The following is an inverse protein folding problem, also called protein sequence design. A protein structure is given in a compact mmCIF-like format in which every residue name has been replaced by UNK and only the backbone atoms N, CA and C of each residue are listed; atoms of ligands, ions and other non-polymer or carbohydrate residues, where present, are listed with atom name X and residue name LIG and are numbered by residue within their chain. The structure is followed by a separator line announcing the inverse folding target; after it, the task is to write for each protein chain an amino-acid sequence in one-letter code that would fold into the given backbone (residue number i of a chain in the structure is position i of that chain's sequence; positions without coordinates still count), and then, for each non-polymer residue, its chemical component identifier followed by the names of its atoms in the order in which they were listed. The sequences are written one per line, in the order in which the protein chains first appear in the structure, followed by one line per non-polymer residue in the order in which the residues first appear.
data_IF_304339766000
#
_entry.id   IF_304339766000
#
_cell.length_a   1.000
_cell.length_b   1.000
_cell.length_c   1.000
_cell.angle_alpha   90.00
_cell.angle_beta   90.00
_cell.angle_gamma   90.00
#
_symmetry.space_group_name_H-M   'P 1'
#
loop_
_entity.id
_entity.type
_entity.pdbx_description
1 polymer ?
#
# COMPACT_ATOMS: atom_id res chain seq x y z
N UNK A 1 11.88 -4.71 12.48
CA UNK A 1 10.58 -5.16 13.39
C UNK A 1 10.80 -3.68 14.24
N UNK A 2 9.77 -3.10 14.12
CA UNK A 2 9.40 -2.08 14.76
C UNK A 2 8.63 -2.25 16.42
N UNK A 3 9.30 -1.17 17.24
CA UNK A 3 8.82 -1.21 18.28
C UNK A 3 7.02 -0.47 18.56
N UNK A 4 6.22 -1.07 18.34
CA UNK A 4 4.89 0.27 18.76
C UNK A 4 4.82 0.98 19.43
N UNK A 5 3.89 1.98 19.69
CA UNK A 5 3.33 2.69 20.58
C UNK A 5 2.72 2.24 21.68
N UNK A 6 4.01 2.03 23.00
CA UNK A 6 2.30 1.60 24.29
C UNK A 6 2.27 2.08 25.02
N UNK A 7 1.29 2.06 25.95
CA UNK A 7 1.20 2.74 27.34
C UNK A 7 0.25 1.22 27.75
N UNK A 8 0.71 1.63 29.48
CA UNK A 8 0.34 0.46 30.22
C UNK A 8 -0.61 1.12 31.69
N UNK A 9 -1.34 0.87 31.59
CA UNK A 9 -2.45 0.56 33.19
C UNK A 9 -2.71 -0.57 33.98
N UNK A 10 -2.98 -0.38 35.14
CA UNK A 10 -3.36 -1.42 35.81
C UNK A 10 -4.77 -1.56 36.85
N UNK A 11 -5.64 -2.13 37.18
CA UNK A 11 -6.04 -2.45 38.20
C UNK A 11 -5.84 -3.49 39.02
N UNK A 12 -6.72 -3.89 40.20
CA UNK A 12 -6.01 -4.55 41.62
C UNK A 12 -6.34 -5.84 40.79
N UNK A 13 -7.15 -6.16 40.09
CA UNK A 13 -7.07 -7.73 39.49
C UNK A 13 -6.45 -7.86 37.93
N UNK A 14 -5.89 -7.07 37.35
CA UNK A 14 -5.83 -6.89 35.69
C UNK A 14 -4.17 -6.04 35.03
N UNK A 15 -3.66 -6.15 34.26
CA UNK A 15 -2.67 -5.33 34.10
C UNK A 15 -3.43 -5.05 32.26
N UNK A 16 -3.42 -3.66 32.24
CA UNK A 16 -4.29 -3.69 30.68
C UNK A 16 -3.15 -2.48 30.08
N UNK A 17 -2.67 -3.32 28.90
CA UNK A 17 -1.57 -3.15 27.97
C UNK A 17 -2.54 -2.42 26.84
N UNK A 18 -1.74 -1.41 26.51
CA UNK A 18 -2.71 -0.30 25.09
C UNK A 18 -1.02 -0.48 23.87
N UNK A 19 -1.52 -1.30 22.64
CA UNK A 19 -0.33 -0.99 22.11
C UNK A 19 -1.32 -0.22 20.73
N UNK A 20 -0.19 0.24 19.85
CA UNK A 20 -0.63 1.14 18.83
C UNK A 20 -0.12 0.47 17.84
N UNK A 21 -1.08 -0.84 16.95
CA UNK A 21 -0.75 -1.02 15.72
C UNK A 21 -1.07 -0.93 14.61
N UNK A 22 -1.47 0.40 13.97
CA UNK A 22 -2.39 0.86 12.80
C UNK A 22 -2.12 -0.17 11.64
N UNK A 23 -0.94 -1.07 11.28
CA UNK A 23 -0.40 -1.10 10.08
C UNK A 23 -0.70 -3.09 9.91
N UNK A 24 -1.46 -3.27 11.11
CA UNK A 24 -1.45 -4.94 11.42
C UNK A 24 -2.62 -5.29 10.56
N UNK A 25 -2.31 -6.69 10.21
CA UNK A 25 -3.92 -7.54 9.57
C UNK A 25 -4.44 -7.99 10.96
N UNK A 26 -5.31 -8.19 11.21
CA UNK A 26 -6.07 -8.75 12.58
C UNK A 26 -5.84 -9.96 12.83
N UNK A 27 -5.64 -10.98 11.23
CA UNK A 27 -4.97 -12.41 11.46
C UNK A 27 -4.13 -12.83 12.53
N UNK A 28 -2.84 -11.95 12.59
CA UNK A 28 -1.45 -12.21 12.85
C UNK A 28 -1.25 -11.23 14.42
N UNK A 29 -2.13 -12.13 15.49
CA UNK A 29 -1.20 -11.80 16.51
C UNK A 29 -0.73 -12.95 17.05
N UNK A 30 0.24 -12.72 17.90
CA UNK A 30 0.98 -13.99 18.76
C UNK A 30 1.32 -12.83 20.07
N UNK A 31 0.67 -13.97 20.81
CA UNK A 31 1.15 -13.23 22.24
C UNK A 31 2.28 -14.50 23.22
N UNK A 32 2.95 -14.20 24.13
CA UNK A 32 3.94 -14.56 24.76
C UNK A 32 3.96 -14.07 26.19
N UNK A 33 3.10 -14.97 27.56
CA UNK A 33 3.39 -14.64 28.48
C UNK A 33 4.18 -15.76 29.76
N UNK A 34 4.67 -15.27 30.23
CA UNK A 34 5.88 -16.13 31.24
C UNK A 34 6.51 -15.24 32.24
N UNK A 35 5.66 -15.31 33.35
CA UNK A 35 5.57 -14.16 34.47
C UNK A 35 6.03 -12.87 34.46
N UNK A 36 7.04 -12.83 34.56
CA UNK A 36 6.98 -11.09 34.13
C UNK A 36 7.22 -11.02 32.47
N UNK A 37 7.89 -11.73 31.75
CA UNK A 37 7.93 -11.40 30.86
C UNK A 37 7.16 -11.78 29.25
N UNK A 38 6.63 -10.44 28.72
CA UNK A 38 5.22 -10.13 27.60
C UNK A 38 6.38 -10.25 26.29
N UNK A 39 5.71 -10.72 25.35
CA UNK A 39 5.94 -10.73 23.96
C UNK A 39 5.13 -10.30 23.61
N UNK A 40 4.65 -9.39 22.42
CA UNK A 40 3.25 -9.09 21.04
C UNK A 40 4.27 -9.16 20.25
N UNK A 41 4.25 -10.34 19.23
CA UNK A 41 4.03 -9.96 17.81
C UNK A 41 2.89 -9.68 16.80
N UNK A 42 3.26 -8.87 16.25
CA UNK A 42 2.59 -8.75 15.07
C UNK A 42 2.67 -7.87 13.73
N UNK A 43 2.68 -8.67 12.71
CA UNK A 43 3.71 -7.97 11.71
C UNK A 43 3.14 -6.76 11.35
N UNK A 44 3.98 -5.48 10.97
CA UNK A 44 5.80 -5.51 11.41
C UNK A 44 6.11 -4.85 12.75
N UNK A 45 5.14 -5.28 13.92
CA UNK A 45 5.47 -5.02 15.09
C UNK A 45 6.07 -6.35 15.81
N UNK A 46 7.17 -5.61 16.65
CA UNK A 46 7.24 -6.47 17.68
C UNK A 46 7.38 -5.47 19.07
N UNK A 47 7.01 -5.58 19.86
CA UNK A 47 7.05 -5.67 21.37
C UNK A 47 7.57 -6.70 22.64
N UNK A 48 8.29 -6.75 22.98
CA UNK A 48 8.64 -7.20 24.56
C UNK A 48 8.97 -6.30 25.75
N UNK A 49 8.18 -6.69 27.13
CA UNK A 49 8.38 -6.04 28.37
C UNK A 49 9.02 -6.88 29.10
N UNK A 50 10.17 -6.40 29.69
CA UNK A 50 10.02 -6.57 31.14
C UNK A 50 9.22 -6.25 32.32
N UNK A 51 8.23 -6.82 32.86
CA UNK A 51 7.64 -6.26 34.09
C UNK A 51 7.79 -6.17 35.39
N UNK A 52 7.59 -5.53 36.17
CA UNK A 52 7.85 -5.31 37.55
C UNK A 52 7.41 -6.48 38.20
N UNK A 53 6.28 -7.18 37.73
CA UNK A 53 5.17 -7.87 38.99
C UNK A 53 5.01 -9.12 37.85
N UNK A 54 4.74 -10.34 38.17
CA UNK A 54 4.08 -11.57 37.92
C UNK A 54 2.84 -11.42 37.14
N UNK A 55 2.63 -11.71 35.62
CA UNK A 55 1.74 -11.69 35.10
C UNK A 55 1.47 -13.00 34.85
N UNK A 56 -0.23 -13.87 34.69
CA UNK A 56 -0.56 -15.33 34.24
C UNK A 56 -0.80 -15.38 33.05
N UNK A 57 -1.16 -16.31 32.27
CA UNK A 57 -2.22 -16.67 31.11
C UNK A 57 -2.90 -18.30 31.81
N UNK A 58 -3.98 -17.48 32.42
CA UNK A 58 -5.35 -18.16 33.11
C UNK A 58 -6.54 -18.86 32.11
N UNK A 59 -6.44 -18.46 31.41
CA UNK A 59 -7.43 -17.97 30.09
C UNK A 59 -8.44 -17.24 30.65
N UNK A 60 -8.31 -16.06 31.44
CA UNK A 60 -8.92 -14.88 31.61
C UNK A 60 -8.99 -13.74 31.06
N UNK A 61 -7.82 -13.99 29.84
CA UNK A 61 -7.17 -12.70 29.33
C UNK A 61 -8.41 -12.39 28.38
N UNK A 62 -8.31 -10.75 28.01
CA UNK A 62 -9.33 -10.80 27.49
C UNK A 62 -8.69 -9.79 26.19
N UNK A 63 -8.88 -9.32 25.04
CA UNK A 63 -8.10 -8.46 23.91
C UNK A 63 -9.42 -8.22 22.94
N UNK A 64 -9.10 -6.55 23.28
CA UNK A 64 -9.95 -5.95 21.77
C UNK A 64 -9.06 -5.33 21.21
N UNK A 65 -9.30 -5.46 19.87
CA UNK A 65 -8.54 -4.40 18.64
C UNK A 65 -9.60 -3.75 18.01
N UNK A 66 -9.54 -2.52 18.19
CA UNK A 66 -10.07 -0.95 17.82
C UNK A 66 -9.66 -0.89 16.47
N UNK A 67 -9.72 -1.49 15.14
CA UNK A 67 -9.60 -1.10 14.11
C UNK A 67 -9.01 0.05 13.41
N UNK A 68 -10.55 0.62 13.56
CA UNK A 68 -10.55 2.41 13.67
C UNK A 68 -9.22 3.15 13.97
N UNK A 69 -8.58 3.19 15.49
CA UNK A 69 -8.03 3.59 15.83
C UNK A 69 -6.21 2.53 15.75
N UNK A 70 -6.26 1.97 15.32
CA UNK A 70 -5.46 0.61 14.75
C UNK A 70 -4.88 0.77 16.53
N UNK A 71 -5.40 0.09 18.01
CA UNK A 71 -5.50 -0.05 19.15
C UNK A 71 -5.55 -1.24 19.50
N UNK A 72 -4.36 -1.96 20.00
CA UNK A 72 -4.48 -3.15 20.80
C UNK A 72 -4.56 -3.29 22.05
N UNK A 73 -6.27 -3.36 22.83
CA UNK A 73 -5.92 -3.65 24.03
C UNK A 73 -6.22 -4.60 24.70
N UNK A 74 -5.00 -5.46 25.85
CA UNK A 74 -5.32 -6.44 25.91
C UNK A 74 -5.03 -6.57 27.87
N UNK A 75 -6.01 -7.40 28.71
CA UNK A 75 -6.24 -7.45 29.89
C UNK A 75 -5.35 -8.63 30.21
N UNK A 76 -4.36 -8.53 30.75
CA UNK A 76 -3.63 -9.55 31.51
C UNK A 76 -4.05 -9.90 32.86
N UNK A 77 -4.01 -10.98 33.14
CA UNK A 77 -4.31 -11.11 35.15
C UNK A 77 -2.87 -11.58 35.66
N UNK A 78 -3.12 -10.64 36.79
CA UNK A 78 -2.23 -10.53 37.83
C UNK A 78 -2.01 -12.10 38.76
N UNK A 79 -1.00 -12.45 38.58
CA UNK A 79 -0.54 -13.79 40.01
C UNK A 79 -1.03 -13.34 40.92
N UNK A 80 -0.92 -11.81 41.91
CA UNK A 80 -1.14 -12.11 42.75
C UNK A 80 -2.00 -10.52 42.66
N UNK A 81 -3.83 -11.23 43.07
CA UNK A 81 -4.79 -10.20 43.05
C UNK A 81 -4.48 -9.01 44.11
N UNK A 82 -4.38 -7.87 43.93
CA UNK A 82 -4.05 -6.62 44.57
C UNK A 82 -3.15 -6.49 44.69
N UNK A 83 -1.95 -6.75 43.95
CA UNK A 83 0.07 -6.21 43.79
C UNK A 83 -0.20 -4.65 42.73
N UNK A 84 0.51 -3.83 43.85
CA UNK A 84 0.38 -2.62 42.81
C UNK A 84 2.36 -3.00 41.55
N UNK A 85 1.82 -2.94 40.56
CA UNK A 85 3.51 -2.74 39.41
C UNK A 85 3.37 -1.22 40.08
N UNK A 86 4.94 -0.95 40.51
CA UNK A 86 5.57 0.13 40.29
C UNK A 86 6.37 0.54 38.78
N UNK A 87 6.40 1.67 38.45
CA UNK A 87 7.20 2.04 37.58
C UNK A 87 6.90 1.61 35.80
N UNK A 88 5.30 1.46 35.98
CA UNK A 88 4.56 1.35 34.26
C UNK A 88 4.91 2.63 33.74
N UNK A 89 5.27 3.73 33.69
CA UNK A 89 5.14 4.74 33.27
C UNK A 89 6.88 5.19 32.93
N UNK A 90 7.45 4.09 33.18
CA UNK A 90 9.33 4.14 32.74
C UNK A 90 9.24 3.13 31.61
N UNK A 91 8.94 3.38 30.53
CA UNK A 91 8.34 2.35 28.99
C UNK A 91 10.29 2.23 28.75
N UNK A 92 11.46 2.54 29.31
CA UNK A 92 12.78 2.49 28.60
C UNK A 92 13.01 1.52 28.92
N UNK A 93 12.41 1.11 30.81
CA UNK A 93 12.94 0.06 31.81
C UNK A 93 11.89 -1.12 31.79
N UNK A 94 11.18 -0.74 31.06
CA UNK A 94 10.53 -2.34 30.44
C UNK A 94 10.72 -2.69 29.48
N UNK A 95 11.08 -1.55 29.04
CA UNK A 95 11.79 -2.43 27.30
C UNK A 95 13.30 -2.99 27.46
N UNK A 96 13.67 -3.06 28.52
CA UNK A 96 15.20 -3.05 29.04
C UNK A 96 15.27 -4.19 29.22
N UNK A 97 16.33 -5.89 28.58
CA UNK A 97 16.92 -6.87 29.02
C UNK A 97 17.11 -7.13 30.45
N UNK A 98 16.32 -8.07 31.23
CA UNK A 98 16.86 -8.37 32.63
C UNK A 98 18.60 -8.49 32.84
N UNK A 99 19.54 -7.15 33.43
CA UNK A 99 20.65 -7.62 33.61
C UNK A 99 21.29 -6.83 32.60
N UNK A 100 20.74 -5.70 31.85
CA UNK A 100 21.66 -4.77 31.27
C UNK A 100 22.24 -3.33 32.06
N UNK A 101 23.32 -3.66 32.83
CA UNK A 101 24.10 -2.17 33.72
C UNK A 101 24.19 -1.30 32.22
N UNK A 102 23.80 -0.26 32.11
CA UNK A 102 24.30 0.62 30.81
C UNK A 102 25.60 1.25 31.08
N UNK A 103 26.15 0.91 32.14
CA UNK A 103 27.29 1.17 32.77
C UNK A 103 28.38 0.78 33.09
N UNK A 104 29.40 0.77 31.88
CA UNK A 104 31.17 0.08 32.15
C UNK A 104 31.51 1.34 33.16
N UNK A 105 31.88 0.54 34.35
CA UNK A 105 32.76 1.33 34.96
C UNK A 105 33.91 1.98 34.29
N UNK A 106 34.17 3.20 34.15
CA UNK A 106 35.53 3.62 33.77
C UNK A 106 36.81 3.78 35.14
N UNK A 107 36.50 2.91 35.88
CA UNK A 107 37.85 2.91 36.96
C UNK A 107 38.64 1.22 36.59
N UNK A 108 39.76 1.26 36.22
CA UNK A 108 40.79 0.10 36.23
C UNK A 108 41.78 0.31 37.17
N UNK A 109 41.33 -0.30 38.84
CA UNK A 109 41.68 -0.47 39.72
C UNK A 109 42.63 -2.21 39.61
N UNK A 110 43.67 -2.11 39.53
CA UNK A 110 44.73 -3.23 39.01
C UNK A 110 44.23 -4.61 40.60
N UNK A 111 43.77 -5.19 40.82
CA UNK A 111 44.20 -6.20 41.29
C UNK A 111 43.25 -7.58 41.09
N UNK A 112 44.20 -8.51 40.95
CA UNK A 112 44.08 -10.24 41.22
C UNK A 112 42.90 -10.61 40.07
N UNK A 113 43.00 -10.91 39.46
CA UNK A 113 43.08 -12.78 39.03
C UNK A 113 41.91 -13.42 39.56
N UNK A 114 40.81 -13.30 38.96
CA UNK A 114 40.12 -14.48 38.75
C UNK A 114 39.10 -15.04 37.11
N UNK A 115 40.17 -15.42 36.63
CA UNK A 115 39.43 -16.09 35.26
C UNK A 115 37.87 -16.46 35.48
N UNK A 116 37.04 -15.86 35.55
CA UNK A 116 35.42 -16.49 35.55
C UNK A 116 35.49 -16.41 33.67
N UNK A 117 35.40 -16.80 33.08
CA UNK A 117 35.25 -16.82 31.33
C UNK A 117 33.53 -16.38 31.97
N UNK A 118 33.21 -15.37 31.65
CA UNK A 118 31.88 -14.94 31.44
C UNK A 118 31.57 -15.61 30.22
N UNK A 119 30.89 -16.88 29.94
CA UNK A 119 30.38 -16.73 28.50
C UNK A 119 29.00 -16.04 28.36
N UNK A 120 29.22 -14.77 27.90
CA UNK A 120 28.92 -13.82 27.08
C UNK A 120 28.03 -14.75 26.30
N UNK A 121 26.79 -15.17 26.82
CA UNK A 121 25.67 -15.81 26.80
C UNK A 121 24.82 -15.25 25.18
N UNK A 122 25.32 -14.98 24.13
CA UNK A 122 25.20 -14.33 23.26
C UNK A 122 23.60 -14.22 22.74
N UNK A 123 23.29 -12.97 23.21
CA UNK A 123 21.67 -12.18 23.42
C UNK A 123 21.29 -12.26 21.83
N UNK A 124 20.36 -13.74 21.49
CA UNK A 124 19.54 -13.52 20.45
C UNK A 124 18.38 -12.71 20.29
N UNK A 125 18.19 -11.45 21.02
CA UNK A 125 17.26 -10.70 21.53
C UNK A 125 17.19 -9.64 20.46
N UNK A 126 16.34 -9.29 19.80
CA UNK A 126 16.37 -8.27 18.80
C UNK A 126 16.28 -7.10 19.69
N UNK A 127 17.38 -6.10 19.53
CA UNK A 127 17.15 -4.66 20.16
C UNK A 127 16.29 -3.84 19.84
N UNK A 128 15.13 -3.82 20.76
CA UNK A 128 14.09 -2.73 20.69
C UNK A 128 14.49 -1.03 20.81
N UNK A 129 13.91 -0.03 20.11
CA UNK A 129 14.30 1.30 20.22
C UNK A 129 12.84 1.75 20.98
N UNK A 130 12.95 2.80 21.68
CA UNK A 130 11.41 3.82 21.93
C UNK A 130 11.26 4.31 20.63
N UNK A 131 9.78 4.15 20.81
CA UNK A 131 9.05 5.25 19.95
C UNK A 131 9.23 5.88 20.26
N UNK A 132 9.34 6.67 19.25
CA UNK A 132 9.78 8.25 19.12
C UNK A 132 8.78 9.04 18.22
N UNK A 133 7.70 9.46 18.94
CA UNK A 133 6.61 10.41 18.25
C UNK A 133 7.74 11.51 17.14
N UNK A 134 7.73 11.61 15.74
CA UNK A 134 7.76 12.88 15.28
C UNK A 134 7.60 14.19 15.23
N UNK A 135 7.78 15.03 15.56
CA UNK A 135 7.36 16.41 15.43
C UNK A 135 6.72 16.86 14.18
N UNK A 136 5.50 17.98 14.70
CA UNK A 136 5.23 18.55 13.66
C UNK A 136 5.93 19.51 12.52
N UNK A 137 7.29 19.73 12.80
CA UNK A 137 8.05 20.41 12.14
C UNK A 137 9.33 19.16 11.56
N UNK A 138 9.28 18.17 11.75
CA UNK A 138 10.17 17.03 10.96
C UNK A 138 9.25 16.57 9.96
N UNK A 139 7.50 16.34 10.76
CA UNK A 139 6.66 16.16 9.17
C UNK A 139 6.24 16.61 8.63
N UNK A 140 6.39 18.14 8.74
CA UNK A 140 6.26 19.42 7.49
C UNK A 140 7.65 19.19 6.61
N UNK A 141 8.79 18.86 7.25
CA UNK A 141 9.94 18.62 6.09
C UNK A 141 10.11 17.46 5.35
N UNK A 142 8.93 16.55 5.91
CA UNK A 142 9.08 15.02 4.73
C UNK A 142 8.37 15.23 3.73
N UNK A 143 8.67 14.90 2.48
CA UNK A 143 8.04 14.73 0.91
C UNK A 143 7.00 13.78 0.91
N UNK A 144 5.44 14.00 0.92
CA UNK A 144 4.76 14.15 0.69
C UNK A 144 4.44 12.93 -0.21
N UNK A 145 3.63 11.61 0.31
CA UNK A 145 2.94 10.83 -0.94
C UNK A 145 1.30 10.59 -0.62
N UNK A 146 0.90 9.23 -1.48
CA UNK A 146 -0.17 8.57 -1.20
C UNK A 146 -1.80 9.91 -1.62
N UNK A 147 -2.44 9.65 -1.50
CA UNK A 147 -3.68 9.89 -2.33
C UNK A 147 -3.75 11.45 -1.81
N UNK A 148 -3.96 12.33 -3.26
CA UNK A 148 -3.35 13.81 -2.97
C UNK A 148 -2.10 14.27 -2.40
N UNK A 149 -1.21 13.54 -2.37
CA UNK A 149 0.14 13.73 -1.71
C UNK A 149 -0.62 14.06 -0.07
N UNK A 150 -1.39 13.94 0.37
CA UNK A 150 -1.60 14.19 2.01
C UNK A 150 -1.32 13.01 2.96
N UNK A 151 -0.28 12.31 2.67
CA UNK A 151 0.23 11.18 3.32
C UNK A 151 2.43 11.52 3.36
N UNK A 152 2.50 11.49 4.91
CA UNK A 152 3.95 11.54 5.08
C UNK A 152 4.19 10.55 6.52
N UNK A 153 5.51 10.10 6.53
CA UNK A 153 5.73 9.11 8.02
C UNK A 153 5.21 7.92 8.21
N UNK A 154 4.66 7.48 7.13
CA UNK A 154 4.17 5.89 6.89
C UNK A 154 5.66 4.86 6.72
N UNK A 155 5.98 5.08 5.64
CA UNK A 155 7.26 4.90 5.32
C UNK A 155 8.40 4.50 6.08
N UNK A 156 8.45 5.54 6.63
CA UNK A 156 9.57 5.91 7.34
C UNK A 156 10.15 4.69 8.92
N UNK A 157 8.24 4.26 9.19
CA UNK A 157 8.09 3.47 10.23
C UNK A 157 8.46 1.71 9.64
N UNK A 158 8.11 1.66 8.28
CA UNK A 158 7.97 0.62 8.10
C UNK A 158 9.42 -0.13 7.21
N UNK A 159 9.96 0.52 7.54
CA UNK A 159 11.51 0.02 6.77
C UNK A 159 11.85 -1.05 5.78
N UNK A 160 11.79 -2.61 6.52
CA UNK A 160 11.95 -3.58 6.63
C UNK A 160 11.18 -4.36 5.47
N UNK A 161 9.67 -3.77 5.26
CA UNK A 161 9.06 -3.99 3.96
C UNK A 161 8.82 -3.14 2.95
N UNK A 162 9.35 -2.08 2.94
CA UNK A 162 9.59 -1.06 1.95
C UNK A 162 9.89 -1.52 0.70
N UNK A 163 11.10 -2.09 0.76
CA UNK A 163 11.89 -2.81 -1.08
C UNK A 163 10.77 -3.78 -1.55
N UNK A 164 9.64 -4.30 -1.06
CA UNK A 164 8.75 -5.53 -1.54
C UNK A 164 7.86 -4.55 -1.76
N UNK A 165 7.15 -3.35 -1.52
CA UNK A 165 5.92 -2.64 -1.91
C UNK A 165 6.76 -2.02 -3.13
N UNK A 166 7.14 -0.95 -2.61
CA UNK A 166 8.00 0.24 -3.49
C UNK A 166 9.37 0.32 -4.04
N UNK A 167 9.47 0.80 -5.23
CA UNK A 167 10.63 0.85 -5.77
C UNK A 167 11.68 2.20 -5.36
N UNK A 168 11.03 3.00 -4.46
CA UNK A 168 11.75 4.12 -3.56
C UNK A 168 12.32 4.02 -2.57
N UNK A 169 13.56 4.37 -2.52
CA UNK A 169 14.60 3.71 -1.16
C UNK A 169 14.29 4.73 -0.60
N UNK A 170 13.95 5.76 -0.20
CA UNK A 170 13.94 6.29 0.58
C UNK A 170 12.73 7.74 0.52
N UNK A 171 11.40 7.16 0.42
CA UNK A 171 10.25 7.80 0.07
C UNK A 171 10.24 9.48 0.78
N UNK A 172 10.74 9.91 1.77
CA UNK A 172 10.25 10.55 2.86
C UNK A 172 11.50 11.72 2.23
N UNK A 173 12.20 11.01 2.13
CA UNK A 173 13.51 12.14 2.00
C UNK A 173 13.74 12.55 0.09
N UNK A 174 13.19 11.98 -0.87
CA UNK A 174 13.00 12.34 -1.88
C UNK A 174 11.82 12.97 -2.44
N UNK A 175 12.32 14.10 -3.29
CA UNK A 175 11.65 14.91 -4.14
C UNK A 175 10.86 14.34 -5.36
N UNK A 176 9.19 14.58 -5.74
CA UNK A 176 8.82 14.01 -6.76
C UNK A 176 9.57 14.51 -8.20
N UNK A 177 10.55 15.11 -8.33
CA UNK A 177 11.64 15.12 -9.42
C UNK A 177 12.92 14.30 -9.06
N UNK A 178 13.06 13.90 -8.41
CA UNK A 178 14.05 12.99 -7.73
C UNK A 178 13.52 11.39 -8.00
N UNK A 179 12.48 11.56 -7.66
CA UNK A 179 12.14 10.06 -7.41
C UNK A 179 11.40 9.50 -9.35
N UNK A 180 10.73 11.06 -9.99
CA UNK A 180 10.67 10.70 -11.50
C UNK A 180 12.29 10.46 -12.01
N UNK A 181 13.12 10.89 -12.03
CA UNK A 181 14.24 11.15 -12.33
C UNK A 181 15.18 9.49 -12.42
N UNK A 182 15.35 8.94 -11.22
CA UNK A 182 15.43 7.69 -10.70
C UNK A 182 14.51 6.34 -11.13
N UNK A 183 12.92 7.02 -11.13
CA UNK A 183 12.37 5.91 -12.02
C UNK A 183 12.61 5.66 -13.80
N UNK A 184 13.21 6.89 -13.86
CA UNK A 184 12.95 6.93 -15.74
C UNK A 184 14.99 5.93 -16.06
N UNK A 185 15.75 6.19 -14.95
CA UNK A 185 16.99 5.93 -14.69
C UNK A 185 16.76 3.88 -14.39
N UNK A 186 15.49 3.63 -13.96
CA UNK A 186 15.41 2.25 -13.28
C UNK A 186 15.07 1.67 -14.42
N UNK A 187 13.49 2.51 -15.48
CA UNK A 187 13.41 1.96 -16.21
C UNK A 187 14.05 1.75 -17.52
N UNK A 188 14.55 2.35 -18.02
CA UNK A 188 16.06 2.85 -19.20
C UNK A 188 16.92 1.36 -19.04
N UNK A 189 17.42 1.30 -17.65
CA UNK A 189 17.73 -0.22 -16.98
C UNK A 189 16.77 -1.62 -17.24
N UNK A 190 15.96 -1.33 -16.99
CA UNK A 190 15.33 -2.54 -16.77
C UNK A 190 14.54 -3.03 -18.32
N UNK A 191 14.91 -2.27 -19.35
CA UNK A 191 14.64 -2.54 -20.71
C UNK A 191 15.15 -3.64 -21.17
N UNK A 192 14.87 -4.53 -21.74
CA UNK A 192 15.75 -5.66 -22.51
C UNK A 192 14.94 -5.32 -23.86
N UNK A 193 15.81 -5.54 -25.40
CA UNK A 193 15.56 -5.36 -26.20
C UNK A 193 15.33 -6.93 -26.74
N UNK A 194 15.92 -8.05 -26.44
CA UNK A 194 16.05 -9.05 -26.68
C UNK A 194 14.31 -9.32 -26.12
N UNK A 195 14.00 -9.30 -25.36
CA UNK A 195 12.38 -10.00 -24.29
C UNK A 195 11.75 -8.82 -25.77
N UNK A 196 11.62 -7.45 -25.77
CA UNK A 196 10.67 -6.90 -26.59
C UNK A 196 10.52 -7.56 -28.10
N UNK A 197 11.87 -7.95 -28.75
CA UNK A 197 11.55 -8.53 -29.99
C UNK A 197 10.99 -9.67 -30.38
N UNK A 198 11.24 -10.35 -28.66
CA UNK A 198 10.67 -11.86 -28.84
C UNK A 198 9.14 -11.80 -28.74
N UNK A 199 8.68 -10.75 -28.22
CA UNK A 199 7.34 -10.53 -27.83
C UNK A 199 6.34 -9.70 -29.05
N UNK A 200 7.49 -9.33 -29.63
CA UNK A 200 7.25 -8.65 -30.94
C UNK A 200 6.78 -9.62 -32.66
N UNK A 201 7.72 -10.75 -32.42
CA UNK A 201 7.76 -11.78 -33.47
C UNK A 201 6.78 -12.95 -32.92
N UNK A 202 6.84 -13.53 -31.76
CA UNK A 202 6.41 -14.32 -30.87
C UNK A 202 4.63 -13.73 -30.14
N UNK A 203 3.91 -13.34 -30.99
CA UNK A 203 2.90 -12.85 -30.51
C UNK A 203 1.42 -13.53 -30.37
N UNK A 204 1.45 -14.66 -31.08
CA UNK A 204 0.57 -15.56 -30.90
C UNK A 204 -0.34 -15.62 -29.49
N UNK A 205 0.13 -16.08 -28.25
CA UNK A 205 -0.41 -15.97 -26.82
C UNK A 205 -1.01 -14.41 -26.87
N UNK A 206 -0.38 -13.17 -27.30
CA UNK A 206 -0.66 -11.98 -27.25
C UNK A 206 -2.02 -11.67 -28.05
N UNK A 207 -2.20 -11.81 -29.04
CA UNK A 207 -2.83 -12.00 -29.92
C UNK A 207 -4.57 -12.34 -29.49
N UNK A 208 -4.72 -13.86 -28.49
CA UNK A 208 -5.04 -14.57 -27.97
C UNK A 208 -5.78 -13.67 -26.67
N UNK A 209 -4.99 -12.72 -25.77
CA UNK A 209 -5.07 -11.89 -24.71
C UNK A 209 -5.64 -10.99 -25.32
N UNK A 210 -5.55 -10.09 -26.60
CA UNK A 210 -6.15 -8.92 -27.39
C UNK A 210 -7.48 -9.45 -27.48
N UNK A 211 -7.84 -10.49 -27.30
CA UNK A 211 -9.10 -10.86 -27.98
C UNK A 211 -10.16 -10.85 -26.97
N UNK A 212 -9.45 -10.86 -25.63
CA UNK A 212 -10.47 -11.61 -24.41
C UNK A 212 -11.26 -9.95 -24.18
N UNK A 213 -12.37 -10.33 -23.51
CA UNK A 213 -13.38 -9.08 -23.50
C UNK A 213 -13.55 -8.89 -22.20
N UNK A 214 -13.09 -8.05 -21.14
CA UNK A 214 -13.16 -7.55 -20.01
C UNK A 214 -15.01 -7.52 -20.05
N UNK A 215 -15.41 -7.45 -18.79
CA UNK A 215 -16.73 -7.36 -18.05
C UNK A 215 -17.06 -5.87 -17.99
N UNK A 216 -16.68 -5.38 -18.06
CA UNK A 216 -16.54 -3.56 -18.63
C UNK A 216 -17.30 -3.38 -19.78
N UNK A 217 -16.86 -4.27 -21.00
CA UNK A 217 -16.87 -3.75 -22.43
C UNK A 217 -18.28 -4.15 -23.18
N UNK A 218 -19.40 -4.83 -21.45
CA UNK A 218 -20.95 -5.21 -21.32
C UNK A 218 -21.47 -4.05 -21.34
N UNK A 219 -21.06 -2.83 -21.06
CA UNK A 219 -21.67 -1.81 -20.13
C UNK A 219 -21.89 -0.23 -21.23
N UNK A 220 -23.00 -0.69 -22.04
CA UNK A 220 -23.24 0.54 -23.06
C UNK A 220 -23.36 2.11 -22.52
N UNK A 221 -22.64 3.02 -23.24
CA UNK A 221 -22.10 4.53 -23.04
C UNK A 221 -23.74 5.26 -23.11
N UNK A 222 -25.10 4.70 -23.78
CA UNK A 222 -26.07 5.71 -24.06
C UNK A 222 -26.96 5.59 -23.07
N UNK A 223 -26.75 5.54 -21.42
CA UNK A 223 -27.29 5.34 -20.72
C UNK A 223 -26.52 6.05 -19.28
N UNK A 224 -26.27 7.76 -19.68
CA UNK A 224 -25.70 8.73 -18.89
C UNK A 224 -27.27 8.68 -17.30
N UNK A 225 -28.14 8.33 -17.83
CA UNK A 225 -29.20 7.76 -16.56
C UNK A 225 -29.41 5.97 -15.90
N UNK A 226 -28.65 5.26 -16.15
CA UNK A 226 -28.87 3.71 -16.31
C UNK A 226 -27.24 3.33 -15.66
N UNK A 227 -26.52 3.39 -16.24
CA UNK A 227 -25.28 3.39 -16.28
C UNK A 227 -24.67 2.98 -14.60
N UNK A 228 -25.29 3.58 -13.34
CA UNK A 228 -24.92 3.27 -12.23
C UNK A 228 -26.12 2.20 -11.62
N UNK A 229 -26.96 1.76 -12.65
CA UNK A 229 -27.66 0.51 -12.26
C UNK A 229 -27.04 -0.72 -12.90
N UNK A 230 -26.48 -0.69 -13.63
CA UNK A 230 -25.85 -2.02 -14.59
C UNK A 230 -24.55 -2.64 -13.80
N UNK A 231 -24.00 -1.77 -13.37
CA UNK A 231 -23.19 -1.90 -12.17
C UNK A 231 -23.58 -2.16 -10.73
N UNK A 232 -23.57 -4.01 -10.75
CA UNK A 232 -23.91 -4.37 -9.62
C UNK A 232 -22.83 -5.24 -8.29
N UNK A 233 -23.06 -4.73 -7.63
CA UNK A 233 -21.99 -5.17 -6.63
C UNK A 233 -22.38 -6.18 -5.49
N UNK A 234 -21.40 -7.20 -5.66
CA UNK A 234 -21.34 -8.32 -4.83
C UNK A 234 -21.53 -8.05 -3.32
N UNK A 235 -22.00 -8.93 -2.14
CA UNK A 235 -22.42 -8.37 -1.27
C UNK A 235 -20.88 -8.61 -0.51
N UNK A 236 -19.95 -8.94 -0.80
CA UNK A 236 -18.33 -8.84 -0.17
C UNK A 236 -18.15 -7.61 -1.11
N UNK A 237 -18.47 -7.21 -1.81
CA UNK A 237 -18.00 -5.97 -2.55
C UNK A 237 -19.12 -4.08 -1.49
N UNK A 238 -20.13 -5.32 -0.93
CA UNK A 238 -20.98 -4.11 -0.12
C UNK A 238 -20.57 -4.00 0.72
N UNK A 239 -19.74 -5.39 1.82
CA UNK A 239 -19.37 -5.35 3.02
C UNK A 239 -18.62 -4.53 3.14
N UNK A 240 -17.46 -4.72 2.04
CA UNK A 240 -15.92 -3.50 1.96
C UNK A 240 -16.51 -2.05 2.04
N UNK A 241 -17.70 -1.88 1.48
CA UNK A 241 -17.73 -0.41 1.56
C UNK A 241 -18.36 -0.08 2.85
N UNK A 242 -19.37 -0.74 3.35
CA UNK A 242 -19.33 -0.66 4.85
C UNK A 242 -18.14 -0.31 6.12
N UNK A 243 -16.91 -0.91 5.69
CA UNK A 243 -15.66 -0.59 6.31
C UNK A 243 -15.35 0.35 6.17
N UNK A 244 -15.57 0.94 5.27
CA UNK A 244 -14.86 2.56 4.61
C UNK A 244 -15.45 3.68 5.64
N UNK A 245 -14.71 4.22 6.28
CA UNK A 245 -14.79 5.48 7.40
C UNK A 245 -15.46 6.46 6.10
N UNK A 246 -16.47 7.53 6.78
CA UNK A 246 -16.48 8.65 5.78
C UNK A 246 -15.85 9.48 5.74
N UNK A 247 -14.67 10.35 4.72
CA UNK A 247 -13.92 11.42 4.77
C UNK A 247 -14.15 12.23 3.88
N UNK A 248 -13.95 13.67 4.12
CA UNK A 248 -14.04 14.67 3.59
C UNK A 248 -12.79 15.12 3.04
N UNK A 249 -12.24 15.10 1.73
CA UNK A 249 -11.08 15.54 1.25
C UNK A 249 -11.13 17.10 0.52
N UNK A 250 -10.77 17.77 1.32
CA UNK A 250 -10.19 18.98 0.80
C UNK A 250 -9.01 18.84 -0.19
N UNK A 251 -8.86 18.98 -1.21
CA UNK A 251 -8.32 19.07 -2.79
C UNK A 251 -8.47 20.70 -3.24
N UNK A 252 -7.05 20.98 -3.18
CA UNK A 252 -6.87 22.43 -3.84
C UNK A 252 -6.72 21.92 -5.72
N UNK A 253 -7.21 22.86 -6.51
CA UNK A 253 -7.39 22.41 -7.77
C UNK A 253 -6.48 21.88 -8.71
N UNK A 254 -4.96 22.00 -7.40
CA UNK A 254 -3.79 21.18 -8.53
C UNK A 254 -3.76 19.61 -7.95
N UNK A 255 -4.18 19.61 -6.74
CA UNK A 255 -3.73 18.35 -5.97
C UNK A 255 -5.19 17.30 -6.36
N UNK A 256 -6.15 18.18 -6.69
CA UNK A 256 -7.31 17.39 -6.97
C UNK A 256 -6.91 16.81 -8.99
N UNK A 257 -6.20 17.55 -9.44
CA UNK A 257 -5.76 17.41 -10.85
C UNK A 257 -4.72 16.51 -10.71
N UNK A 258 -4.05 16.32 -10.05
CA UNK A 258 -3.22 15.37 -10.09
C UNK A 258 -3.51 13.54 -9.40
N UNK A 259 -4.30 14.16 -8.06
CA UNK A 259 -5.37 12.72 -7.75
C UNK A 259 -6.12 12.22 -8.94
N UNK A 260 -6.92 12.62 -9.72
CA UNK A 260 -7.21 12.33 -11.30
C UNK A 260 -6.02 11.34 -12.35
N UNK A 261 -4.85 12.66 -12.71
CA UNK A 261 -4.07 11.50 -13.43
C UNK A 261 -3.36 10.12 -12.26
N UNK A 262 -3.12 10.41 -11.26
CA UNK A 262 -2.92 8.95 -10.23
C UNK A 262 -4.11 7.96 -10.59
N UNK A 263 -5.12 8.33 -10.36
CA UNK A 263 -6.21 7.22 -10.37
C UNK A 263 -6.63 6.60 -11.81
N UNK A 264 -6.44 7.49 -12.75
CA UNK A 264 -5.52 7.27 -14.40
C UNK A 264 -4.66 5.97 -14.62
N UNK A 265 -3.31 6.21 -13.82
CA UNK A 265 -2.42 5.69 -13.65
C UNK A 265 -2.61 3.95 -13.38
N UNK A 266 -3.12 4.09 -11.89
CA UNK A 266 -3.89 2.58 -11.31
C UNK A 266 -4.70 2.11 -12.30
N UNK A 267 -6.04 2.44 -12.70
CA UNK A 267 -6.54 2.21 -13.68
C UNK A 267 -5.76 1.17 -14.75
N UNK A 268 -5.11 2.23 -15.63
CA UNK A 268 -3.96 1.70 -16.73
C UNK A 268 -3.55 0.39 -16.54
N UNK A 269 -3.15 0.18 -15.24
CA UNK A 269 -2.46 -0.78 -14.93
C UNK A 269 -3.11 -2.09 -14.88
N UNK A 270 -4.50 -1.94 -13.58
CA UNK A 270 -5.42 -3.14 -13.31
C UNK A 270 -6.12 -3.54 -15.21
N UNK A 271 -6.10 -2.20 -15.26
CA UNK A 271 -6.73 -2.90 -17.18
C UNK A 271 -5.57 -3.82 -17.70
N UNK A 272 -4.49 -3.31 -17.45
CA UNK A 272 -3.50 -4.74 -18.74
C UNK A 272 -4.00 -5.80 -17.77
N UNK A 273 -3.57 -5.85 -15.98
CA UNK A 273 -3.61 -7.26 -15.17
C UNK A 273 -4.59 -7.93 -15.94
N UNK A 274 -6.17 -7.20 -15.91
CA UNK A 274 -7.30 -7.77 -16.07
C UNK A 274 -6.99 -8.45 -17.83
N UNK A 275 -6.17 -7.90 -18.78
CA UNK A 275 -6.19 -8.60 -20.28
C UNK A 275 -5.43 -9.89 -19.89
N UNK A 276 -4.02 -9.48 -19.32
CA UNK A 276 -2.86 -9.69 -19.33
C UNK A 276 -3.20 -11.67 -18.36
N UNK A 277 -4.64 -11.61 -18.06
CA UNK A 277 -5.08 -12.91 -16.74
C UNK A 277 -6.52 -13.67 -17.52
N UNK A 278 -7.11 -12.68 -18.78
CA UNK A 278 -8.12 -12.61 -18.63
C UNK A 278 -9.14 -12.84 -17.67
N UNK A 279 -9.14 -11.68 -16.97
CA UNK A 279 -9.84 -11.92 -15.41
C UNK A 279 -10.12 -12.85 -14.27
N UNK A 280 -9.12 -13.49 -14.31
CA UNK A 280 -8.38 -14.25 -13.39
C UNK A 280 -7.29 -14.25 -12.66
N UNK A 281 -7.25 -13.32 -11.35
CA UNK A 281 -6.22 -12.68 -10.88
C UNK A 281 -5.09 -14.21 -10.21
N UNK A 282 -4.39 -14.02 -10.28
CA UNK A 282 -3.04 -14.76 -9.63
C UNK A 282 -2.04 -14.25 -8.74
N UNK A 283 -0.97 -14.94 -8.27
CA UNK A 283 0.05 -14.85 -7.36
C UNK A 283 0.61 -13.41 -7.35
N UNK A 284 0.97 -12.97 -9.09
CA UNK A 284 1.34 -11.56 -9.53
C UNK A 284 0.43 -10.90 -9.96
N UNK A 285 -0.92 -10.66 -9.97
CA UNK A 285 -1.57 -9.58 -9.93
C UNK A 285 -1.36 -8.33 -9.19
N UNK A 286 -1.01 -8.67 -8.19
CA UNK A 286 -0.46 -7.43 -6.75
C UNK A 286 0.64 -7.05 -7.35
N UNK A 287 1.36 -7.94 -7.95
CA UNK A 287 3.16 -6.91 -8.45
C UNK A 287 3.02 -6.52 -9.55
N UNK A 288 2.07 -7.38 -10.50
CA UNK A 288 2.17 -6.34 -11.70
C UNK A 288 1.28 -4.93 -11.58
N UNK A 289 -0.18 -4.97 -10.74
CA UNK A 289 -0.60 -3.68 -10.99
C UNK A 289 0.23 -2.53 -10.24
N UNK A 290 0.89 -2.91 -8.90
CA UNK A 290 2.14 -2.06 -8.18
C UNK A 290 2.98 -1.53 -9.27
N UNK A 291 3.61 -2.74 -10.25
CA UNK A 291 4.91 -2.09 -10.89
C UNK A 291 4.45 -2.03 -12.38
N UNK A 292 2.97 -2.13 -12.63
CA UNK A 292 2.85 -1.12 -13.92
C UNK A 292 1.89 0.53 -13.73
N UNK A 293 1.96 0.90 -11.97
CA UNK A 293 1.40 2.29 -11.59
C UNK A 293 2.44 2.88 -11.33
N UNK A 294 3.25 3.72 -12.03
CA UNK A 294 4.24 4.93 -11.49
C UNK A 294 3.99 5.69 -9.87
N UNK A 295 2.20 5.76 -9.79
CA UNK A 295 1.86 6.82 -8.18
C UNK A 295 2.02 4.84 -7.60
N UNK A 296 1.35 3.89 -7.87
CA UNK A 296 1.87 3.11 -6.46
C UNK A 296 3.34 2.33 -5.65
N UNK A 297 4.59 2.30 -7.43
CA UNK A 297 5.78 1.78 -6.90
C UNK A 297 6.51 2.77 -6.84
N UNK A 298 6.49 4.24 -7.24
CA UNK A 298 7.25 5.16 -7.56
C UNK A 298 7.13 6.45 -6.82
N UNK A 299 5.39 6.38 -6.26
CA UNK A 299 4.63 7.67 -5.77
C UNK A 299 5.13 8.75 -5.96
N UNK A 300 4.90 8.56 -7.76
CA UNK A 300 4.95 9.40 -8.58
C UNK A 300 3.91 10.60 -9.03
N UNK A 301 4.48 11.73 -9.02
CA UNK A 301 3.09 12.79 -9.23
C UNK A 301 3.15 13.53 -11.06
N UNK A 302 2.24 13.01 -11.28
CA UNK A 302 2.32 13.60 -12.93
C UNK A 302 1.63 14.47 -13.18
N UNK A 303 2.35 15.82 -13.88
CA UNK A 303 1.46 16.80 -14.23
C UNK A 303 0.53 16.70 -15.62
N UNK A 304 0.60 15.90 -16.46
CA UNK A 304 -0.11 15.90 -17.91
C UNK A 304 -0.64 14.47 -17.95
N UNK A 305 -2.08 14.02 -18.66
CA UNK A 305 -2.18 12.60 -18.80
C UNK A 305 -1.20 11.73 -19.51
N UNK A 306 -0.25 13.41 -20.78
CA UNK A 306 0.53 12.03 -21.67
C UNK A 306 1.86 11.78 -20.83
N UNK A 307 2.24 12.53 -19.84
CA UNK A 307 3.20 11.86 -18.91
C UNK A 307 2.81 10.91 -18.46
N UNK A 308 1.62 10.44 -17.52
CA UNK A 308 0.86 9.32 -17.29
C UNK A 308 0.97 7.97 -18.16
N UNK A 309 0.48 8.05 -19.62
CA UNK A 309 0.43 7.59 -20.69
C UNK A 309 1.82 6.70 -21.44
N UNK A 310 2.98 7.55 -21.17
CA UNK A 310 4.27 7.60 -21.57
C UNK A 310 4.66 6.62 -20.52
N UNK A 311 4.50 6.83 -19.37
CA UNK A 311 5.08 6.50 -17.93
C UNK A 311 4.59 4.79 -17.89
N UNK A 312 2.96 4.87 -18.31
CA UNK A 312 2.45 3.55 -18.38
C UNK A 312 3.15 2.50 -19.45
N UNK A 313 2.79 2.98 -20.45
CA UNK A 313 3.84 2.47 -21.69
C UNK A 313 5.21 1.86 -21.30
N UNK A 314 5.95 2.56 -20.76
CA UNK A 314 7.33 2.50 -20.81
C UNK A 314 7.78 1.32 -19.76
N UNK A 315 6.60 1.18 -18.78
CA UNK A 315 6.85 0.09 -17.53
C UNK A 315 6.12 -1.23 -18.05
N UNK A 316 4.98 -0.81 -19.14
CA UNK A 316 4.51 -2.03 -19.62
C UNK A 316 5.28 -3.16 -20.57
N UNK A 317 6.49 -1.81 -21.01
CA UNK A 317 7.55 -2.50 -21.77
C UNK A 317 8.54 -2.92 -21.74
N UNK A 318 8.94 -2.78 -19.99
CA UNK A 318 10.17 -2.93 -19.30
C UNK A 318 10.13 -4.61 -18.44
N UNK A 319 8.88 -4.52 -17.17
CA UNK A 319 8.50 -5.44 -16.91
C UNK A 319 7.78 -6.32 -16.94
N UNK A 320 6.37 -6.47 -17.13
CA UNK A 320 5.69 -7.55 -17.31
C UNK A 320 5.83 -8.97 -18.05
N UNK A 321 5.51 -9.94 -17.92
CA UNK A 321 5.64 -10.96 -18.66
C UNK A 321 5.13 -10.45 -20.51
N UNK A 322 4.31 -9.79 -20.69
CA UNK A 322 3.91 -9.63 -21.92
C UNK A 322 4.24 -8.43 -22.37
N UNK A 323 5.24 -7.43 -23.02
CA UNK A 323 5.85 -6.47 -22.99
C UNK A 323 5.69 -6.07 -24.78
N UNK A 324 4.21 -5.76 -24.83
CA UNK A 324 3.73 -5.24 -26.57
C UNK A 324 3.16 -4.26 -26.71
N UNK A 325 3.26 -3.11 -27.45
CA UNK A 325 2.63 -1.63 -27.41
C UNK A 325 1.32 -1.83 -27.70
N UNK A 326 0.41 -3.32 -28.22
CA UNK A 326 -0.66 -3.38 -28.65
C UNK A 326 -1.83 -3.69 -26.99
N UNK A 327 -0.73 -4.00 -26.21
CA UNK A 327 -1.25 -4.69 -25.40
C UNK A 327 -1.68 -3.15 -24.36
N UNK A 328 -0.45 -2.15 -24.62
CA UNK A 328 -0.46 -0.75 -24.19
C UNK A 328 -2.10 -0.33 -24.32
N UNK A 329 -1.87 -0.81 -25.95
CA UNK A 329 -2.99 0.29 -26.37
C UNK A 329 -4.59 -0.18 -25.55
N UNK A 330 -4.36 -1.63 -25.98
CA UNK A 330 -5.62 -2.16 -25.70
C UNK A 330 -6.63 -1.68 -23.90
N UNK A 331 -5.02 -1.59 -23.29
CA UNK A 331 -5.30 -0.97 -21.66
C UNK A 331 -5.65 0.37 -21.73
N UNK A 332 -5.55 0.81 -22.67
CA UNK A 332 -5.99 2.53 -22.71
C UNK A 332 -7.07 2.86 -23.14
N UNK A 333 -7.22 2.10 -23.98
CA UNK A 333 -8.92 1.58 -24.89
C UNK A 333 -9.62 1.32 -23.81
N UNK A 334 -9.12 0.22 -22.77
CA UNK A 334 -10.65 -0.08 -21.46
C UNK A 334 -10.50 0.91 -20.34
N UNK A 335 -9.42 1.61 -19.89
CA UNK A 335 -9.47 2.49 -18.95
C UNK A 335 -10.72 3.76 -19.30
N UNK A 336 -10.23 3.92 -20.80
CA UNK A 336 -11.35 5.05 -21.31
C UNK A 336 -12.81 4.45 -20.97
N UNK A 337 -12.82 3.14 -21.47
CA UNK A 337 -14.68 2.79 -21.26
C UNK A 337 -14.75 2.81 -20.23
N UNK A 338 -13.97 2.22 -18.93
CA UNK A 338 -13.93 1.93 -17.33
C UNK A 338 -14.78 3.78 -16.89
N UNK A 339 -13.46 4.49 -17.46
CA UNK A 339 -14.46 6.10 -17.18
C UNK A 339 -15.55 6.77 -17.76
N UNK A 340 -15.95 5.96 -19.25
CA UNK A 340 -16.70 6.55 -19.72
C UNK A 340 -18.31 5.50 -19.07
N UNK A 341 -17.82 4.80 -18.42
CA UNK A 341 -19.23 4.23 -17.65
C UNK A 341 -19.74 4.66 -16.69
N UNK A 342 -18.74 5.41 -15.88
CA UNK A 342 -19.43 6.50 -14.56
C UNK A 342 -18.56 5.81 -13.36
N UNK A 343 -18.67 6.23 -12.62
CA UNK A 343 -18.28 6.36 -10.97
C UNK A 343 -18.37 4.85 -10.34
N UNK A 344 -19.39 4.20 -10.53
CA UNK A 344 -19.95 2.75 -10.31
C UNK A 344 -18.98 1.74 -10.76
N UNK A 345 -18.74 1.76 -12.20
CA UNK A 345 -17.74 1.25 -12.74
C UNK A 345 -16.45 1.24 -12.51
N UNK A 346 -15.86 2.68 -12.05
CA UNK A 346 -14.27 2.76 -11.64
C UNK A 346 -14.17 2.55 -9.97
N UNK A 347 -15.08 2.21 -8.83
CA UNK A 347 -15.58 1.75 -7.95
C UNK A 347 -15.66 0.39 -7.44
N UNK A 348 -15.57 -0.22 -8.23
CA UNK A 348 -16.01 -1.79 -8.74
C UNK A 348 -14.67 -2.57 -9.57
N UNK A 349 -13.73 -1.51 -10.02
CA UNK A 349 -12.33 -1.75 -10.20
C UNK A 349 -11.45 -1.53 -8.86
N UNK A 350 -11.71 -0.57 -8.14
CA UNK A 350 -10.84 0.30 -6.97
C UNK A 350 -10.95 -1.33 -6.06
N UNK A 351 -12.98 -1.35 -5.80
CA UNK A 351 -12.30 -2.34 -4.95
C UNK A 351 -11.62 -4.14 -5.08
N UNK A 352 -11.93 -4.42 -6.55
CA UNK A 352 -11.26 -5.69 -7.00
C UNK A 352 -9.67 -5.14 -6.87
N UNK A 353 -8.98 -3.66 -6.98
CA UNK A 353 -7.64 -3.44 -6.23
C UNK A 353 -7.21 -3.82 -5.19
N UNK A 354 -8.27 -2.91 -4.41
CA UNK A 354 -8.24 -3.54 -2.73
C UNK A 354 -8.43 -4.67 -2.25
N UNK A 355 -8.71 -5.42 -3.14
CA UNK A 355 -9.00 -7.12 -2.60
C UNK A 355 -7.64 -7.44 -3.06
N UNK A 356 -7.38 -7.49 -4.13
CA UNK A 356 -5.91 -7.99 -4.61
C UNK A 356 -4.80 -7.47 -3.92
N UNK A 357 -4.71 -6.54 -3.39
CA UNK A 357 -3.36 -5.77 -2.56
C UNK A 357 -4.05 -5.79 -1.28
N UNK A 358 -4.97 -6.33 -0.32
CA UNK A 358 -5.52 -6.98 0.72
C UNK A 358 -4.40 -8.23 0.86
N UNK A 359 -5.13 -9.36 -0.16
CA UNK A 359 -4.22 -10.32 0.21
C UNK A 359 -2.75 -10.80 -0.05
N UNK A 360 -2.46 -9.87 -0.51
CA UNK A 360 -0.55 -9.81 -0.29
C UNK A 360 -0.10 -9.12 1.02
N UNK A 361 0.60 -10.17 1.52
CA UNK A 361 1.93 -8.98 2.05
C UNK A 361 2.80 -8.98 1.39
N UNK A 362 3.38 -7.43 1.73
CA UNK A 362 3.22 -6.60 2.19
C UNK A 362 2.27 -5.46 1.55
N UNK A 363 1.91 -5.87 0.06
CA UNK A 363 1.41 -4.44 -0.64
C UNK A 363 -0.36 -3.95 0.19
N UNK A 364 -0.78 -4.64 1.09
CA UNK A 364 -2.01 -3.96 1.36
C UNK A 364 -1.73 -2.64 1.96
N UNK A 365 -0.63 -2.11 2.60
CA UNK A 365 -0.46 -1.19 2.92
C UNK A 365 -0.62 0.20 1.74
N UNK A 366 -0.80 -0.03 0.49
CA UNK A 366 -1.05 0.98 -1.00
C UNK A 366 -2.79 0.83 -0.68
N UNK A 367 -3.29 -0.03 0.31
CA UNK A 367 -4.85 0.39 0.40
C UNK A 367 -4.43 1.81 1.21
N UNK A 368 -4.11 1.65 2.30
CA UNK A 368 -4.41 2.75 3.03
C UNK A 368 -3.59 4.15 2.65
N UNK A 369 -2.48 3.79 1.80
CA UNK A 369 -2.27 4.69 1.52
C UNK A 369 -2.86 6.00 -0.27
N UNK A 370 -3.39 5.11 -0.43
CA UNK A 370 -3.82 5.12 -2.45
C UNK A 370 -5.44 4.76 -2.25
N UNK A 371 -5.70 3.02 -2.48
CA UNK A 371 -6.94 2.41 -2.97
C UNK A 371 -8.24 3.40 -1.99
N UNK A 372 -7.75 3.12 -0.93
CA UNK A 372 -9.45 3.17 0.31
C UNK A 372 -9.68 4.92 -0.12
N UNK A 373 -9.02 5.56 -0.08
CA UNK A 373 -9.45 7.13 -0.23
C UNK A 373 -9.91 7.61 -1.75
N UNK A 374 -9.26 6.33 -2.53
CA UNK A 374 -9.67 6.60 -4.23
C UNK A 374 -11.58 6.00 -3.94
N UNK A 375 -11.52 4.86 -3.41
CA UNK A 375 -12.83 4.20 -3.06
C UNK A 375 -14.06 5.38 -2.26
N UNK A 376 -13.40 6.13 -1.47
CA UNK A 376 -14.24 7.44 -0.53
C UNK A 376 -14.15 8.08 -1.35
N UNK A 377 -13.07 9.08 -2.35
CA UNK A 377 -13.44 9.77 -2.96
C UNK A 377 -14.54 9.69 -4.28
N UNK A 378 -14.33 8.61 -5.16
CA UNK A 378 -14.68 8.61 -6.24
C UNK A 378 -16.17 8.54 -6.21
N UNK A 379 -17.01 7.94 -4.96
CA UNK A 379 -18.31 8.06 -4.15
C UNK A 379 -18.96 9.39 -4.44
N UNK A 380 -18.11 10.37 -3.96
CA UNK A 380 -18.37 11.89 -4.01
C UNK A 380 -18.26 12.61 -4.80
N UNK A 381 -17.89 12.38 -5.77
CA UNK A 381 -17.59 13.51 -7.10
C UNK A 381 -19.00 13.53 -7.98
N UNK A 382 -19.12 14.50 -8.55
CA UNK A 382 -20.52 14.81 -9.43
C UNK A 382 -19.86 13.68 -10.51
N UNK A 383 -19.50 13.82 -10.92
CA UNK A 383 -18.93 13.31 -12.61
C UNK A 383 -17.27 12.95 -12.92
N UNK A 384 -17.19 11.63 -13.70
CA UNK A 384 -16.21 11.22 -14.29
C UNK A 384 -15.54 11.94 -15.42
N UNK A 385 -16.37 12.97 -15.97
CA UNK A 385 -16.58 13.42 -17.22
C UNK A 385 -15.02 14.35 -17.66
N UNK A 386 -14.22 15.00 -16.45
CA UNK A 386 -13.45 16.09 -17.17
C UNK A 386 -12.12 15.05 -17.80
N UNK A 387 -11.78 13.95 -17.29
CA UNK A 387 -10.74 13.22 -18.03
C UNK A 387 -11.45 12.46 -19.25
N UNK A 388 -12.76 12.27 -19.38
CA UNK A 388 -13.17 11.14 -20.04
C UNK A 388 -12.91 12.13 -21.90
N UNK A 389 -13.00 13.37 -21.64
CA UNK A 389 -12.75 14.07 -23.53
C UNK A 389 -11.13 13.67 -23.41
N UNK A 390 -10.28 14.14 -22.32
CA UNK A 390 -9.22 14.26 -22.56
C UNK A 390 -8.44 12.81 -22.90
N UNK A 391 -8.35 11.86 -22.48
CA UNK A 391 -8.34 10.60 -23.23
C UNK A 391 -8.78 9.83 -24.15
N UNK A 392 -10.15 9.99 -24.46
CA UNK A 392 -10.72 9.67 -25.22
C UNK A 392 -10.24 10.84 -26.79
N UNK A 393 -9.87 12.03 -26.35
CA UNK A 393 -9.24 12.81 -27.58
C UNK A 393 -7.60 12.68 -27.97
N UNK A 394 -6.84 11.87 -26.95
CA UNK A 394 -5.65 11.46 -26.80
C UNK A 394 -5.33 10.36 -27.62
N UNK A 395 -6.34 9.01 -27.59
CA UNK A 395 -6.79 8.33 -28.31
C UNK A 395 -7.26 8.40 -29.84
N UNK A 396 -7.72 9.22 -30.23
CA UNK A 396 -7.90 9.88 -31.43
C UNK A 396 -6.70 10.48 -32.09
N UNK A 397 -6.22 11.03 -31.56
CA UNK A 397 -5.07 12.26 -31.95
C UNK A 397 -3.41 11.67 -31.79
N UNK A 398 -3.64 10.30 -31.09
CA UNK A 398 -1.99 9.80 -31.01
C UNK A 398 -1.85 8.63 -32.37
N UNK A 399 -0.68 8.20 -31.95
CA UNK A 399 0.03 6.98 -32.94
C UNK A 399 -0.66 5.49 -32.70
N UNK A 400 -1.51 5.35 -31.49
CA UNK A 400 -2.24 4.59 -31.22
C UNK A 400 -3.83 3.93 -31.82
N UNK A 401 -4.14 5.00 -33.00
CA UNK A 401 -5.34 5.34 -33.31
C UNK A 401 -5.75 3.87 -34.27
N UNK A 402 -4.65 3.60 -34.81
CA UNK A 402 -4.50 1.99 -35.75
C UNK A 402 -4.51 0.83 -34.76
N UNK A 403 -4.59 0.63 -33.76
CA UNK A 403 -4.13 -0.18 -32.67
C UNK A 403 -5.86 -0.78 -31.93
N UNK A 404 -6.66 0.33 -31.82
CA UNK A 404 -8.36 0.08 -31.29
C UNK A 404 -8.73 -0.85 -32.72
N UNK A 405 -9.91 -2.29 -32.56
CA UNK A 405 -10.90 -2.51 -33.39
C UNK A 405 -11.25 -1.57 -33.86
N UNK A 406 -11.93 -1.35 -35.49
CA UNK A 406 -12.73 -0.79 -35.53
C UNK A 406 -14.52 -0.98 -34.98
N UNK A 407 -14.83 -0.15 -33.58
CA UNK A 407 -15.95 -0.41 -33.18
C UNK A 407 -16.90 0.53 -34.44
N UNK A 408 -17.85 -0.01 -34.50
CA UNK A 408 -19.16 0.53 -35.50
C UNK A 408 -19.71 1.94 -35.55
N UNK A 409 -18.92 2.78 -35.83
CA UNK A 409 -19.29 3.98 -35.49
C UNK A 409 -17.69 4.64 -35.92
N UNK A 410 -17.10 4.28 -37.31
CA UNK A 410 -15.90 5.41 -38.20
C UNK A 410 -17.17 6.31 -38.85
N UNK A 411 -17.06 7.70 -38.03
CA UNK A 411 -17.43 8.79 -38.89
C UNK A 411 -16.44 9.80 -38.21
N UNK A 412 -15.58 9.84 -38.53
CA UNK A 412 -15.03 11.22 -38.88
C UNK A 412 -13.25 11.33 -39.67
N UNK A 413 -13.56 11.47 -40.77
CA UNK A 413 -12.28 12.21 -41.39
C UNK A 413 -11.23 11.66 -41.90
N UNK A 414 -11.39 11.24 -43.33
CA UNK A 414 -10.27 11.30 -43.92
C UNK A 414 -8.97 12.77 -44.14
N UNK A 415 -8.04 12.38 -43.25
CA UNK A 415 -6.47 13.90 -43.96
C UNK A 415 -5.63 12.41 -44.23
N UNK A 416 -5.13 12.79 -45.74
CA UNK A 416 -4.16 12.92 -46.22
C UNK A 416 -2.62 13.40 -45.87
N UNK A 417 -1.72 11.95 -45.74
CA UNK A 417 -0.58 13.11 -45.27
C UNK A 417 0.58 12.83 -46.49
N UNK A 418 1.47 13.73 -46.67
CA UNK A 418 2.98 13.52 -47.60
C UNK A 418 3.72 14.06 -45.92
#
# INVERSE_FOLDING_TARGET
MITPAFDLSQDPNYLILNIRVPYTKTSEFDLYIDGTDFKFYAKPYFLRLSLPGRIVEDGKEKAKFDIDKGLFSLWVPKETPGEHFEGLQMLTSLLAPKGSRSAKSLVEDVSTEDEEEDEEEFDWQIEQEVYKETSEEELRALQKYGFGNQRCGVFARLQEELSDVIDVKNPEGTTAAERRQARLEAEASAFSPDHFLADLFEDDEIKGLLKFRPWWTKLSPSAEHQGEAAVSFTDDEKEQLRKFTNRSYLLDKTSRYQAWLSLVDILLAYSYEVRSTEGEHNVESPWTIRKLSGTLCWLETYSSLQEVLVSFGRRVLCYPLYRNFAMVSAAVCDTAKILQSGKACVLKCLLDIHKILRENDPAYILNDLYITDYCIWIQRINSVNSLKNSISLFLAEGPWSNACPPSSSSLFLSVHWN
#
